data_IF_909236540322
#
_entry.id   IF_909236540322
#
_cell.length_a   1.000
_cell.length_b   1.000
_cell.length_c   1.000
_cell.angle_alpha   90.00
_cell.angle_beta   90.00
_cell.angle_gamma   90.00
#
_symmetry.space_group_name_H-M   'P 1'
#
loop_
_entity.id
_entity.type
_entity.pdbx_description
1 polymer ?
#
# COMPACT_ATOMS: atom_id res chain seq x y z
N UNK A 1 -9.02 -24.76 71.74
CA UNK A 1 -8.87 -25.64 70.47
C UNK A 1 -9.00 -24.85 69.83
N UNK A 2 -7.49 -24.96 68.47
CA UNK A 2 -7.52 -24.94 67.50
C UNK A 2 -7.95 -23.47 66.44
N UNK A 3 -7.49 -22.82 66.14
CA UNK A 3 -6.21 -22.83 65.40
C UNK A 3 -5.01 -21.49 65.58
N UNK A 4 -4.05 -21.86 65.12
CA UNK A 4 -2.82 -20.76 64.64
C UNK A 4 -3.29 -20.17 63.33
N UNK A 5 -2.24 -19.33 63.03
CA UNK A 5 -1.32 -19.06 61.43
C UNK A 5 -1.47 -17.41 60.60
N UNK A 6 -0.43 -16.62 61.54
CA UNK A 6 0.76 -16.34 61.09
C UNK A 6 0.62 -15.64 59.44
N UNK A 7 1.06 -14.51 60.06
CA UNK A 7 1.94 -13.44 59.35
C UNK A 7 2.12 -13.33 57.54
N UNK A 8 2.38 -12.27 56.95
CA UNK A 8 3.12 -12.21 55.82
C UNK A 8 2.19 -12.20 54.30
N UNK A 9 2.42 -11.56 53.33
CA UNK A 9 3.13 -10.37 53.04
C UNK A 9 2.72 -9.38 51.73
N UNK A 10 3.03 -8.00 51.93
CA UNK A 10 2.80 -7.16 50.59
C UNK A 10 3.79 -7.43 49.29
N UNK A 11 3.36 -8.45 48.31
CA UNK A 11 3.62 -8.22 47.24
C UNK A 11 3.15 -7.15 45.73
N UNK A 12 3.58 -6.14 45.66
CA UNK A 12 2.79 -5.28 44.87
C UNK A 12 3.97 -5.78 43.34
N UNK A 13 3.53 -6.27 42.52
CA UNK A 13 3.54 -6.73 41.36
C UNK A 13 3.70 -5.79 40.44
N UNK A 14 4.90 -4.66 40.23
CA UNK A 14 5.32 -3.91 39.36
C UNK A 14 5.05 -4.82 38.20
N UNK A 15 4.17 -4.74 37.10
CA UNK A 15 4.07 -5.31 35.60
C UNK A 15 4.74 -4.14 34.55
N UNK A 16 6.14 -4.50 34.56
CA UNK A 16 6.92 -3.60 34.07
C UNK A 16 6.13 -3.82 32.17
N UNK A 17 5.42 -2.87 31.73
CA UNK A 17 4.88 -2.88 30.52
C UNK A 17 6.43 -2.49 29.83
N UNK A 18 7.31 -3.23 29.19
CA UNK A 18 8.42 -3.31 28.27
C UNK A 18 7.41 -2.81 26.61
N UNK A 19 7.16 -1.92 26.74
CA UNK A 19 6.34 -1.60 25.17
C UNK A 19 8.17 -1.50 24.32
N UNK A 20 7.97 -2.00 23.50
CA UNK A 20 9.20 -2.98 22.51
C UNK A 20 8.57 -1.45 21.31
N UNK A 21 9.17 0.03 21.58
CA UNK A 21 9.19 0.81 20.84
C UNK A 21 9.54 0.02 19.37
N UNK A 22 9.04 -0.52 18.54
CA UNK A 22 9.54 -1.00 17.53
C UNK A 22 9.98 0.39 16.53
N UNK A 23 11.53 0.67 16.36
CA UNK A 23 12.06 1.69 15.86
C UNK A 23 10.89 1.71 14.48
N UNK A 24 10.15 3.03 14.09
CA UNK A 24 9.85 3.35 12.82
C UNK A 24 10.85 3.09 11.92
N UNK A 25 10.97 2.01 11.15
CA UNK A 25 11.95 2.36 9.98
C UNK A 25 11.14 2.89 8.99
N UNK A 26 12.14 3.13 7.53
CA UNK A 26 11.88 4.25 7.16
C UNK A 26 11.35 3.52 5.65
N UNK A 27 10.30 4.49 5.59
CA UNK A 27 9.35 4.08 4.69
C UNK A 27 9.29 4.68 3.18
N UNK A 28 9.39 4.17 1.81
CA UNK A 28 8.72 4.93 0.46
C UNK A 28 7.78 5.77 1.14
N UNK A 29 7.97 6.87 0.10
CA UNK A 29 6.95 7.91 -0.14
C UNK A 29 6.52 7.47 -1.65
N UNK A 30 4.96 7.62 -1.18
CA UNK A 30 4.79 7.74 -2.52
C UNK A 30 4.09 9.31 -3.21
N UNK A 31 4.11 10.08 -4.21
CA UNK A 31 3.81 10.98 -4.60
C UNK A 31 3.10 11.04 -6.24
N UNK A 32 2.63 11.97 -6.41
CA UNK A 32 1.64 12.86 -7.42
C UNK A 32 0.56 10.70 -7.61
N UNK A 33 -0.36 10.40 -6.72
CA UNK A 33 -0.99 9.38 -6.96
C UNK A 33 -2.02 9.87 -7.49
N UNK A 34 -2.63 9.54 -8.81
CA UNK A 34 -4.36 9.56 -9.41
C UNK A 34 -4.99 8.51 -9.67
N UNK A 35 -6.01 8.18 -9.80
CA UNK A 35 -7.16 7.58 -10.56
C UNK A 35 -7.32 7.84 -12.00
N UNK A 36 -6.72 7.17 -12.68
CA UNK A 36 -8.08 7.40 -14.32
C UNK A 36 -9.39 7.25 -14.15
N UNK A 37 -10.02 7.87 -14.20
CA UNK A 37 -11.32 8.00 -14.62
C UNK A 37 -11.23 7.32 -16.04
N UNK A 38 -12.31 6.41 -16.42
CA UNK A 38 -12.46 5.57 -17.61
C UNK A 38 -13.52 6.75 -17.90
N UNK A 39 -13.90 7.12 -19.60
CA UNK A 39 -14.64 7.35 -19.96
C UNK A 39 -15.62 7.48 -20.40
N UNK A 40 -16.29 5.39 -19.75
CA UNK A 40 -17.09 5.10 -19.93
C UNK A 40 -17.09 4.16 -18.54
N UNK A 41 -18.36 4.23 -18.07
CA UNK A 41 -18.35 3.00 -16.82
C UNK A 41 -17.50 1.85 -17.09
N UNK A 42 -16.63 1.32 -16.54
CA UNK A 42 -16.09 -0.35 -16.56
C UNK A 42 -15.70 -0.83 -15.23
N UNK A 43 -15.94 -1.85 -14.93
CA UNK A 43 -15.72 -2.78 -13.90
C UNK A 43 -14.20 -2.69 -13.64
N UNK A 44 -13.48 -1.78 -14.54
CA UNK A 44 -11.65 -1.65 -14.62
C UNK A 44 -11.21 0.15 -14.38
N UNK A 45 -10.24 0.04 -13.28
CA UNK A 45 -9.77 1.39 -13.83
C UNK A 45 -8.22 1.39 -13.48
N UNK A 46 -7.50 2.36 -13.82
CA UNK A 46 -5.74 2.32 -13.54
C UNK A 46 -5.71 3.43 -12.52
N UNK A 47 -4.75 3.16 -11.68
CA UNK A 47 -4.02 3.38 -10.61
C UNK A 47 -2.89 4.29 -10.78
N UNK A 48 -2.29 5.33 -11.14
CA UNK A 48 -0.71 5.46 -11.21
C UNK A 48 -0.26 6.72 -9.82
N UNK A 49 1.10 6.19 -9.42
CA UNK A 49 1.77 6.54 -9.03
C UNK A 49 3.27 7.00 -8.84
N UNK A 50 3.95 7.59 -7.96
CA UNK A 50 5.45 8.11 -8.06
C UNK A 50 5.94 7.08 -6.63
N UNK A 51 6.50 5.94 -6.60
CA UNK A 51 6.98 5.64 -5.28
C UNK A 51 8.84 5.84 -5.31
N UNK A 52 8.71 6.56 -4.06
CA UNK A 52 10.59 7.18 -3.78
C UNK A 52 10.91 5.94 -2.83
N UNK A 53 11.72 5.54 -3.28
CA UNK A 53 12.78 4.56 -1.50
C UNK A 53 14.20 5.53 -1.60
N UNK A 54 13.19 6.40 -0.25
CA UNK A 54 14.96 7.43 0.36
C UNK A 54 15.46 6.47 1.37
N UNK A 55 15.11 5.39 1.41
CA UNK A 55 15.31 4.53 2.81
C UNK A 55 17.07 4.19 1.85
N UNK A 56 17.92 3.38 3.44
CA UNK A 56 19.03 2.89 2.59
C UNK A 56 19.02 1.27 2.12
N UNK A 57 18.23 0.89 2.53
CA UNK A 57 17.94 -0.82 2.11
C UNK A 57 16.88 -0.85 0.94
N UNK A 58 16.99 -1.78 -0.36
CA UNK A 58 15.86 -1.91 -0.78
C UNK A 58 14.45 -2.36 -0.13
N UNK A 59 13.71 -2.02 -1.02
CA UNK A 59 12.30 -2.14 -0.46
C UNK A 59 11.29 -2.80 -1.65
N UNK A 60 10.72 -3.66 -1.98
CA UNK A 60 10.19 -4.26 -3.10
C UNK A 60 7.95 -4.00 -2.38
N UNK A 61 7.30 -3.45 -3.28
CA UNK A 61 5.99 -3.55 -3.40
C UNK A 61 5.47 -4.95 -4.14
N UNK A 62 4.80 -5.45 -3.37
CA UNK A 62 4.64 -7.22 -3.61
C UNK A 62 2.84 -7.58 -3.73
N UNK A 63 2.31 -6.56 -3.35
CA UNK A 63 0.94 -6.31 -3.74
C UNK A 63 0.22 -4.92 -3.00
N UNK A 64 -1.42 -4.82 -3.67
CA UNK A 64 -1.78 -3.70 -2.74
C UNK A 64 -3.52 -4.47 -2.61
N UNK A 65 -4.14 -3.25 -1.95
CA UNK A 65 -5.85 -3.49 -1.39
C UNK A 65 -6.38 -2.04 -1.23
N UNK A 66 -7.52 -2.19 -1.35
CA UNK A 66 -8.59 -1.01 -1.15
C UNK A 66 -9.88 -1.66 -0.47
N UNK A 67 -10.44 -0.71 0.34
CA UNK A 67 -11.51 -0.75 0.77
C UNK A 67 -12.46 0.16 -0.45
N UNK A 68 -12.14 0.43 -1.31
CA UNK A 68 -12.85 1.11 -2.62
C UNK A 68 -13.00 0.11 -3.97
N UNK A 69 -12.11 -1.37 -3.61
CA UNK A 69 -12.26 -1.79 -4.94
C UNK A 69 -12.23 -3.51 -4.48
N UNK A 70 -12.98 -4.23 -5.13
CA UNK A 70 -12.77 -5.70 -4.61
C UNK A 70 -11.23 -6.09 -4.95
N UNK A 71 -10.80 -6.14 -5.90
CA UNK A 71 -9.32 -6.34 -6.41
C UNK A 71 -8.35 -5.31 -7.16
N UNK A 72 -7.12 -5.07 -6.27
CA UNK A 72 -5.94 -3.86 -6.57
C UNK A 72 -4.77 -5.06 -7.38
N UNK A 73 -4.15 -5.19 -7.92
CA UNK A 73 -2.93 -5.87 -8.98
C UNK A 73 -2.07 -4.82 -8.76
N UNK A 74 -0.70 -5.06 -9.67
CA UNK A 74 0.20 -4.48 -10.31
C UNK A 74 0.60 -4.92 -11.86
N UNK A 75 0.57 -4.12 -12.74
CA UNK A 75 0.22 -5.03 -13.69
C UNK A 75 1.56 -3.83 -14.51
N UNK A 76 1.79 -4.24 -15.22
CA UNK A 76 2.94 -3.49 -16.52
C UNK A 76 2.47 -3.52 -18.24
N UNK A 77 2.18 -2.32 -18.86
CA UNK A 77 1.76 -2.34 -20.23
C UNK A 77 3.07 -2.28 -20.82
N UNK A 78 3.08 -3.07 -21.88
CA UNK A 78 4.29 -3.64 -22.81
C UNK A 78 4.00 -3.53 -24.18
N UNK A 79 4.46 -2.91 -25.51
CA UNK A 79 4.49 -3.13 -26.40
C UNK A 79 4.95 -4.30 -27.04
N UNK A 80 4.54 -5.70 -27.72
CA UNK A 80 4.72 -6.65 -28.44
C UNK A 80 4.46 -6.51 -29.86
N UNK A 81 5.52 -6.85 -30.79
CA UNK A 81 4.70 -6.61 -32.23
C UNK A 81 4.42 -5.89 -32.56
N UNK A 82 4.19 -4.63 -32.23
CA UNK A 82 3.46 -3.21 -32.28
C UNK A 82 1.96 -3.71 -32.07
N UNK A 83 1.67 -4.72 -30.82
CA UNK A 83 0.73 -5.04 -29.74
C UNK A 83 0.73 -4.87 -28.58
N UNK A 84 0.00 -3.70 -27.87
CA UNK A 84 -0.18 -3.23 -26.43
C UNK A 84 -0.43 -4.68 -25.47
N UNK A 85 0.18 -5.23 -24.80
CA UNK A 85 -0.38 -6.54 -23.74
C UNK A 85 0.07 -5.78 -22.27
N UNK A 86 -0.74 -6.47 -21.58
CA UNK A 86 -0.90 -6.16 -19.89
C UNK A 86 -0.55 -7.37 -19.31
N UNK A 87 0.42 -7.91 -18.45
CA UNK A 87 1.13 -8.53 -17.63
C UNK A 87 1.12 -7.93 -15.98
N UNK A 88 0.41 -9.02 -15.44
CA UNK A 88 0.69 -9.11 -14.13
C UNK A 88 1.99 -8.82 -13.36
N UNK A 89 3.07 -8.31 -12.69
CA UNK A 89 3.59 -7.78 -11.89
C UNK A 89 3.46 -8.30 -10.04
N UNK A 90 4.24 -9.38 -10.15
CA UNK A 90 4.25 -10.14 -8.44
C UNK A 90 4.90 -9.21 -7.29
N UNK A 91 5.69 -8.54 -8.13
CA UNK A 91 6.97 -7.83 -7.22
C UNK A 91 7.33 -6.90 -8.02
N UNK A 92 7.66 -5.41 -7.28
CA UNK A 92 8.20 -4.49 -7.53
C UNK A 92 9.32 -3.95 -6.52
N UNK A 93 10.67 -4.21 -6.94
CA UNK A 93 11.35 -3.52 -6.20
C UNK A 93 12.13 -2.31 -6.56
N UNK A 94 12.20 -1.85 -5.62
CA UNK A 94 12.53 -0.29 -6.03
C UNK A 94 14.45 -0.09 -4.78
N UNK A 95 15.37 -0.12 -5.55
CA UNK A 95 16.81 0.23 -4.85
C UNK A 95 16.86 1.23 -3.93
N UNK A 96 17.99 1.89 -3.35
CA UNK A 96 18.08 2.88 -2.38
C UNK A 96 18.20 3.80 -3.06
N UNK A 97 17.23 5.19 -2.58
CA UNK A 97 17.41 6.58 -3.09
C UNK A 97 16.67 6.18 -4.91
N UNK A 98 16.11 5.30 -5.50
CA UNK A 98 15.73 4.84 -6.56
C UNK A 98 13.81 5.50 -6.04
N UNK A 99 13.85 5.36 -7.29
CA UNK A 99 11.85 5.52 -7.99
C UNK A 99 11.54 4.53 -8.75
N UNK A 100 10.11 4.23 -8.07
CA UNK A 100 9.61 3.61 -9.56
C UNK A 100 8.29 4.35 -10.33
N UNK A 101 7.93 4.69 -11.39
CA UNK A 101 6.62 5.43 -11.81
C UNK A 101 6.09 4.52 -12.57
N UNK A 102 4.68 4.39 -11.52
CA UNK A 102 3.64 3.93 -12.40
C UNK A 102 3.05 4.93 -12.88
N UNK A 103 2.60 4.84 -14.62
CA UNK A 103 2.38 5.96 -15.39
C UNK A 103 1.43 5.34 -16.50
N UNK A 104 0.68 5.95 -17.09
CA UNK A 104 -0.15 5.30 -18.90
C UNK A 104 0.87 4.74 -19.56
N UNK A 105 0.61 3.61 -20.27
CA UNK A 105 1.55 3.13 -21.01
C UNK A 105 2.54 2.82 -20.18
N UNK A 106 2.91 2.15 -19.14
CA UNK A 106 3.75 1.86 -18.41
C UNK A 106 3.61 0.68 -16.89
N UNK A 107 4.17 0.77 -15.92
CA UNK A 107 3.76 0.56 -14.66
C UNK A 107 2.49 0.74 -14.41
N UNK A 108 1.25 -0.03 -13.50
CA UNK A 108 0.72 0.92 -12.58
C UNK A 108 -0.86 -0.11 -12.04
N UNK A 109 -1.31 0.30 -11.15
CA UNK A 109 -1.88 -1.06 -10.74
C UNK A 109 -3.72 -0.39 -11.34
N UNK A 110 -4.16 -2.32 -11.67
CA UNK A 110 -4.95 -2.51 -12.04
C UNK A 110 -6.08 -2.34 -10.95
N UNK A 111 -7.28 -1.44 -10.70
CA UNK A 111 -8.37 -1.26 -10.03
C UNK A 111 -9.82 -2.17 -10.38
N UNK A 112 -9.83 -2.96 -10.24
CA UNK A 112 -11.27 -4.61 -10.39
C UNK A 112 -12.09 -3.75 -9.44
N UNK A 113 -13.53 -3.93 -9.58
CA UNK A 113 -14.49 -3.90 -8.83
C UNK A 113 -14.46 -2.74 -7.89
N UNK A 114 -15.50 -1.42 -8.34
CA UNK A 114 -14.91 -0.55 -7.69
C UNK A 114 -16.25 -0.26 -6.44
N UNK A 115 -16.75 -1.13 -5.86
CA UNK A 115 -17.96 -0.94 -4.76
C UNK A 115 -19.20 -0.36 -4.97
N UNK A 116 -18.38 1.28 -5.30
CA UNK A 116 -19.36 2.24 -5.47
C UNK A 116 -19.05 2.76 -6.72
N UNK A 117 -19.22 3.87 -7.67
CA UNK A 117 -19.21 4.71 -8.67
C UNK A 117 -17.94 5.69 -8.12
N UNK A 118 -17.05 5.92 -8.96
CA UNK A 118 -16.14 7.57 -8.44
C UNK A 118 -16.32 8.36 -9.19
N UNK A 119 -16.26 9.73 -8.22
CA UNK A 119 -16.28 10.81 -9.26
C UNK A 119 -15.09 11.47 -9.11
N UNK A 120 -14.58 12.46 -10.26
CA UNK A 120 -13.64 13.04 -10.37
C UNK A 120 -13.63 13.76 -8.90
N UNK A 121 -12.65 14.01 -8.56
CA UNK A 121 -12.19 14.72 -7.10
C UNK A 121 -11.86 13.95 -6.21
N UNK A 122 -12.43 12.51 -5.81
CA UNK A 122 -12.51 11.72 -4.94
C UNK A 122 -10.83 11.15 -4.60
N UNK A 123 -10.85 10.63 -3.51
CA UNK A 123 -9.42 10.08 -2.68
C UNK A 123 -9.68 9.05 -2.18
N UNK A 124 -9.99 8.06 -2.80
CA UNK A 124 -9.52 6.61 -2.29
C UNK A 124 -8.37 6.54 -1.24
N UNK A 125 -8.64 5.33 -0.59
CA UNK A 125 -6.89 4.71 -0.30
C UNK A 125 -6.91 3.83 -0.69
N UNK A 126 -5.56 3.56 -0.82
CA UNK A 126 -5.22 2.00 -1.63
C UNK A 126 -3.56 2.11 -0.59
N UNK A 127 -3.63 0.84 -0.16
CA UNK A 127 -2.70 0.34 0.68
C UNK A 127 -2.13 -0.87 0.09
N UNK A 128 -0.31 -0.45 -0.09
CA UNK A 128 0.57 -0.81 -0.96
C UNK A 128 1.55 -1.98 -0.05
N UNK A 129 1.64 -3.28 -0.25
CA UNK A 129 2.06 -4.26 0.82
C UNK A 129 3.47 -4.29 0.33
N UNK A 130 3.93 -4.29 1.23
CA UNK A 130 6.40 -4.23 1.39
C UNK A 130 6.20 -5.43 1.63
N UNK A 131 6.96 -6.26 0.54
CA UNK A 131 7.99 -7.47 1.24
C UNK A 131 8.12 -7.84 2.22
N UNK A 132 8.40 -6.88 3.30
CA UNK A 132 8.83 -7.03 4.93
C UNK A 132 7.71 -7.05 5.79
N UNK A 133 6.49 -6.89 4.91
CA UNK A 133 5.43 -6.99 5.89
C UNK A 133 4.49 -6.00 6.45
N UNK A 134 5.59 -4.78 5.92
CA UNK A 134 4.92 -3.45 6.24
C UNK A 134 3.38 -3.18 4.88
N UNK A 135 2.95 -2.20 5.39
CA UNK A 135 1.77 -1.74 4.49
C UNK A 135 1.85 -0.27 4.58
N UNK A 136 1.81 0.60 3.57
CA UNK A 136 1.77 2.06 2.68
C UNK A 136 0.51 2.56 2.27
N UNK A 137 -0.18 3.36 3.06
CA UNK A 137 -1.63 3.77 2.72
C UNK A 137 -1.20 4.68 2.07
N UNK A 138 -1.80 4.82 0.65
CA UNK A 138 -1.37 5.88 -0.39
C UNK A 138 -3.10 6.88 -0.80
N UNK A 139 -3.13 7.70 -0.43
CA UNK A 139 -4.67 8.28 -1.10
C UNK A 139 -4.05 9.08 -2.44
N UNK A 140 -5.14 8.71 -3.30
CA UNK A 140 -5.01 8.50 -4.64
C UNK A 140 -6.21 9.74 -5.24
N UNK A 141 -6.01 10.93 -6.08
CA UNK A 141 -6.87 11.78 -6.41
C UNK A 141 -7.55 11.11 -7.74
N UNK A 142 -8.67 10.98 -7.62
CA UNK A 142 -9.87 10.33 -8.77
C UNK A 142 -9.80 11.82 -10.03
N UNK A 143 -9.33 11.16 -11.18
CA UNK A 143 -8.93 12.60 -12.38
C UNK A 143 -9.42 11.46 -13.91
N UNK A 144 -10.05 12.80 -14.59
CA UNK A 144 -9.96 12.49 -16.03
C UNK A 144 -8.70 12.05 -16.97
N UNK A 145 -7.73 13.12 -16.20
CA UNK A 145 -6.35 12.99 -16.83
C UNK A 145 -5.06 13.01 -16.23
N UNK A 146 -4.07 13.15 -16.78
CA UNK A 146 -2.68 13.11 -15.58
C UNK A 146 -2.59 14.59 -15.30
N UNK A 147 -2.14 14.47 -14.31
CA UNK A 147 -1.73 15.90 -13.18
C UNK A 147 -0.70 16.91 -13.95
#
# INVERSE_FOLDING_TARGET
MNRRFEMIGLSALLMSCLGTAHAAGCLPVAKVAWIRLPPVTMPMMAGFVRIENPCKAPISIVGAESLAFDDVSLHETREENGVSRMREVVALPIAPGKAAELKPGGLHLMLHGPYQPLAAGEKPVITLKLADGRSLPVVFEVRKSAP
#
